data_IF_615881817936
#
_entry.id   IF_615881817936
#
_cell.length_a   1.000
_cell.length_b   1.000
_cell.length_c   1.000
_cell.angle_alpha   90.00
_cell.angle_beta   90.00
_cell.angle_gamma   90.00
#
_symmetry.space_group_name_H-M   'P 1'
#
loop_
_entity.id
_entity.type
_entity.pdbx_description
1 polymer ?
#
# COMPACT_ATOMS: atom_id res chain seq x y z
N UNK A 1 84.72 -39.86 15.71
CA UNK A 1 83.90 -40.02 14.23
C UNK A 1 82.58 -40.13 14.45
N UNK A 2 82.07 -39.55 15.81
CA UNK A 2 80.74 -39.07 15.89
C UNK A 2 80.02 -37.95 14.86
N UNK A 3 80.55 -37.23 14.99
CA UNK A 3 80.30 -35.41 14.65
C UNK A 3 79.77 -35.58 12.96
N UNK A 4 80.62 -36.41 12.41
CA UNK A 4 80.36 -36.02 10.93
C UNK A 4 78.58 -37.05 10.36
N UNK A 5 78.53 -37.84 11.03
CA UNK A 5 77.11 -38.41 10.77
C UNK A 5 75.91 -38.26 11.31
N UNK A 6 76.16 -37.38 12.47
CA UNK A 6 74.84 -36.52 12.99
C UNK A 6 74.71 -34.92 12.44
N UNK A 7 76.30 -34.50 11.76
CA UNK A 7 76.05 -33.40 11.00
C UNK A 7 75.38 -33.74 9.09
N UNK A 8 76.02 -34.67 8.77
CA UNK A 8 74.92 -35.18 7.52
C UNK A 8 73.64 -35.58 7.74
N UNK A 9 73.02 -36.17 9.33
CA UNK A 9 71.75 -36.47 9.15
C UNK A 9 70.71 -35.24 9.71
N UNK A 10 71.48 -34.33 9.84
CA UNK A 10 70.85 -32.93 10.29
C UNK A 10 70.86 -31.99 8.74
N UNK A 11 71.96 -32.16 8.26
CA UNK A 11 71.48 -31.42 6.96
C UNK A 11 70.75 -32.24 5.69
N UNK A 12 70.43 -33.35 5.76
CA UNK A 12 69.42 -34.14 5.55
C UNK A 12 67.80 -33.66 5.40
N UNK A 13 68.05 -33.65 6.94
CA UNK A 13 66.83 -33.59 7.89
C UNK A 13 66.28 -31.66 7.17
N UNK A 14 67.82 -30.78 7.11
CA UNK A 14 67.36 -29.60 6.49
C UNK A 14 66.53 -29.50 5.38
N UNK A 15 67.60 -30.27 4.27
CA UNK A 15 66.62 -30.43 2.62
C UNK A 15 65.52 -30.67 2.78
N UNK A 16 65.04 -32.21 3.51
CA UNK A 16 63.47 -33.20 2.84
C UNK A 16 62.93 -32.26 3.58
N UNK A 17 63.36 -31.16 4.47
CA UNK A 17 62.39 -29.83 5.32
C UNK A 17 61.74 -28.85 4.45
N UNK A 18 62.99 -28.45 3.56
CA UNK A 18 63.11 -27.32 2.67
C UNK A 18 62.73 -27.65 1.86
N UNK A 19 62.57 -29.19 1.03
CA UNK A 19 61.89 -29.64 -0.33
C UNK A 19 60.19 -29.81 0.17
N UNK A 20 59.94 -30.35 2.08
CA UNK A 20 58.30 -30.64 2.12
C UNK A 20 57.43 -28.69 2.68
N UNK A 21 57.95 -28.08 2.30
CA UNK A 21 57.67 -26.81 3.07
C UNK A 21 57.69 -25.80 1.62
N UNK A 22 58.65 -26.19 0.65
CA UNK A 22 58.33 -25.64 -0.40
C UNK A 22 57.49 -26.31 -1.43
N UNK A 23 57.20 -27.35 -1.11
CA UNK A 23 56.01 -28.34 -1.53
C UNK A 23 54.60 -27.87 -1.12
N UNK A 24 54.36 -27.77 0.16
CA UNK A 24 53.52 -27.33 0.54
C UNK A 24 52.91 -26.01 0.04
N UNK A 25 53.86 -25.03 0.16
CA UNK A 25 54.10 -23.65 -0.48
C UNK A 25 52.87 -23.73 -2.05
N UNK A 26 53.75 -24.25 -2.35
CA UNK A 26 53.08 -24.67 -4.13
C UNK A 26 51.58 -25.46 -3.94
N UNK A 27 51.62 -26.18 -3.27
CA UNK A 27 50.22 -27.01 -3.34
C UNK A 27 49.24 -25.65 -3.19
N UNK A 28 49.48 -25.01 -1.74
CA UNK A 28 48.63 -24.02 -1.45
C UNK A 28 48.64 -22.71 -2.51
N UNK A 29 49.27 -21.99 -2.69
CA UNK A 29 49.34 -21.30 -3.97
C UNK A 29 48.44 -21.88 -5.12
N UNK A 30 48.51 -23.43 -5.81
CA UNK A 30 47.83 -24.09 -6.60
C UNK A 30 46.47 -23.60 -6.66
N UNK A 31 46.03 -24.44 -5.09
CA UNK A 31 44.58 -24.22 -4.36
C UNK A 31 44.29 -22.96 -3.92
N UNK A 32 45.03 -22.16 -4.20
CA UNK A 32 44.68 -20.89 -3.96
C UNK A 32 44.31 -20.24 -5.44
N UNK A 33 44.69 -20.39 -6.29
CA UNK A 33 44.33 -20.12 -7.43
C UNK A 33 43.44 -21.06 -8.22
N UNK A 34 43.11 -21.59 -7.98
CA UNK A 34 42.03 -22.60 -8.05
C UNK A 34 40.91 -22.14 -7.59
N UNK A 35 41.10 -21.87 -6.35
CA UNK A 35 39.94 -20.85 -5.62
C UNK A 35 39.44 -19.54 -6.21
N UNK A 36 40.27 -18.50 -6.49
CA UNK A 36 40.21 -17.40 -7.12
C UNK A 36 39.66 -17.37 -8.60
N UNK A 37 40.18 -18.29 -9.42
CA UNK A 37 38.98 -18.77 -10.98
C UNK A 37 37.94 -19.54 -10.56
N UNK A 38 37.50 -19.86 -9.59
CA UNK A 38 36.39 -20.16 -9.06
C UNK A 38 35.23 -19.00 -8.84
N UNK A 39 36.39 -18.26 -8.08
CA UNK A 39 35.14 -17.01 -7.36
C UNK A 39 35.42 -16.24 -8.33
N UNK A 40 36.19 -15.99 -9.32
CA UNK A 40 36.05 -15.09 -10.66
C UNK A 40 34.74 -15.76 -11.27
N UNK A 41 35.05 -16.79 -11.72
CA UNK A 41 33.77 -17.25 -12.74
C UNK A 41 32.57 -17.07 -11.82
N UNK A 42 32.04 -17.39 -10.66
CA UNK A 42 30.75 -16.94 -10.24
C UNK A 42 30.70 -16.00 -9.72
N UNK A 43 31.55 -14.92 -9.91
CA UNK A 43 31.49 -13.38 -9.84
C UNK A 43 31.00 -13.14 -11.36
N UNK A 44 31.50 -13.48 -12.46
CA UNK A 44 30.99 -13.21 -13.55
C UNK A 44 29.60 -14.02 -14.22
N UNK A 45 29.41 -15.18 -13.49
CA UNK A 45 28.14 -15.88 -13.54
C UNK A 45 27.21 -14.38 -13.01
N UNK A 46 27.50 -14.44 -11.77
CA UNK A 46 26.96 -13.03 -10.87
C UNK A 46 26.06 -11.96 -11.94
N UNK A 47 27.16 -11.59 -12.34
CA UNK A 47 27.57 -10.26 -13.27
C UNK A 47 26.68 -10.52 -14.30
N UNK A 48 26.57 -11.52 -15.20
CA UNK A 48 25.96 -11.54 -16.22
C UNK A 48 24.35 -11.76 -16.13
N UNK A 49 23.71 -12.27 -14.81
CA UNK A 49 22.41 -12.71 -14.07
C UNK A 49 22.09 -11.07 -13.68
N UNK A 50 23.29 -10.63 -13.46
CA UNK A 50 22.80 -9.41 -12.96
C UNK A 50 22.39 -7.73 -13.94
N UNK A 51 23.30 -8.48 -14.79
CA UNK A 51 22.54 -7.76 -15.91
C UNK A 51 21.75 -8.05 -17.15
N UNK A 52 20.89 -9.06 -17.19
CA UNK A 52 19.79 -9.71 -17.09
C UNK A 52 19.04 -8.96 -16.32
N UNK A 53 18.80 -9.70 -15.19
CA UNK A 53 17.65 -9.11 -14.28
C UNK A 53 17.39 -7.32 -14.38
N UNK A 54 18.64 -6.48 -14.55
CA UNK A 54 18.80 -5.28 -14.80
C UNK A 54 17.94 -4.97 -15.99
N UNK A 55 18.07 -5.39 -17.21
CA UNK A 55 17.75 -5.20 -18.54
C UNK A 55 16.15 -5.63 -19.09
N UNK A 56 16.07 -6.91 -18.38
CA UNK A 56 14.73 -6.82 -18.06
C UNK A 56 14.20 -6.01 -16.87
N UNK A 57 14.44 -5.60 -15.88
CA UNK A 57 13.59 -4.71 -15.11
C UNK A 57 13.53 -3.25 -15.74
N UNK A 58 14.10 -3.07 -16.62
CA UNK A 58 14.37 -1.41 -17.47
C UNK A 58 13.81 -1.28 -18.91
N UNK A 59 13.29 -2.49 -18.81
CA UNK A 59 13.05 -2.75 -20.28
C UNK A 59 11.34 -1.52 -20.72
N UNK A 60 11.60 -0.91 -21.50
CA UNK A 60 10.53 0.14 -22.24
C UNK A 60 9.73 -0.57 -23.00
N UNK A 61 8.30 -0.24 -22.59
CA UNK A 61 7.72 -0.96 -24.01
C UNK A 61 6.91 -0.02 -25.07
N UNK A 62 6.81 0.24 -25.63
CA UNK A 62 6.44 1.14 -26.49
C UNK A 62 4.69 0.97 -27.50
N UNK A 63 4.01 -0.32 -27.09
CA UNK A 63 2.89 -0.27 -27.52
C UNK A 63 1.89 -1.17 -26.06
N UNK A 64 0.98 -0.96 -26.27
CA UNK A 64 -0.42 -1.81 -25.70
C UNK A 64 -1.03 -2.29 -26.36
N UNK A 65 -1.53 -3.69 -25.92
CA UNK A 65 -2.17 -4.73 -26.83
C UNK A 65 -3.31 -5.27 -26.32
N UNK A 66 -4.96 -5.60 -26.29
CA UNK A 66 -5.89 -5.83 -25.75
C UNK A 66 -5.50 -7.21 -26.16
N UNK A 67 -5.03 -8.10 -25.39
CA UNK A 67 -5.19 -10.00 -25.54
C UNK A 67 -6.32 -10.74 -25.79
N UNK A 68 -7.21 -10.09 -24.85
CA UNK A 68 -8.42 -11.05 -24.51
C UNK A 68 -9.67 -10.00 -24.40
N UNK A 69 -10.81 -10.05 -24.41
CA UNK A 69 -11.79 -8.96 -24.21
C UNK A 69 -13.00 -9.84 -24.43
N UNK A 70 -13.84 -9.77 -22.64
CA UNK A 70 -14.98 -9.92 -22.40
C UNK A 70 -16.54 -9.10 -22.29
N UNK A 71 -17.27 -9.12 -23.09
CA UNK A 71 -18.37 -7.79 -22.98
C UNK A 71 -19.04 -8.28 -21.16
N UNK A 72 -19.11 -6.72 -20.90
CA UNK A 72 -19.65 -6.60 -19.65
C UNK A 72 -20.50 -5.51 -19.79
N UNK A 73 -21.79 -5.28 -18.46
CA UNK A 73 -22.80 -4.35 -19.25
C UNK A 73 -22.39 -3.58 -17.72
N UNK A 74 -22.10 -2.67 -17.46
CA UNK A 74 -22.30 -1.16 -16.56
C UNK A 74 -23.13 -0.31 -16.47
N UNK A 75 -24.06 -0.74 -15.16
CA UNK A 75 -25.02 0.33 -15.40
C UNK A 75 -24.35 1.51 -15.13
N UNK A 76 -25.42 2.45 -15.80
CA UNK A 76 -25.39 3.83 -15.70
C UNK A 76 -25.28 4.52 -14.06
N UNK A 77 -24.34 5.06 -13.43
CA UNK A 77 -23.82 5.40 -12.32
C UNK A 77 -23.00 4.28 -11.38
N UNK A 78 -22.98 3.18 -12.22
CA UNK A 78 -22.58 2.18 -11.10
C UNK A 78 -20.55 2.81 -10.89
N UNK A 79 -19.76 2.65 -9.80
CA UNK A 79 -18.60 2.71 -9.30
C UNK A 79 -18.26 1.44 -9.79
N UNK A 80 -16.79 1.91 -10.39
CA UNK A 80 -15.62 0.81 -10.59
C UNK A 80 -14.50 0.98 -9.85
N UNK A 81 -13.82 -0.52 -9.11
CA UNK A 81 -12.95 -0.21 -7.97
C UNK A 81 -12.08 -1.35 -8.45
N UNK A 82 -10.76 -1.27 -7.78
CA UNK A 82 -10.08 -2.87 -8.09
C UNK A 82 -10.33 -3.10 -6.16
N UNK A 83 -10.33 -4.41 -6.26
CA UNK A 83 -10.73 -5.24 -5.09
C UNK A 83 -9.51 -6.59 -4.92
N UNK A 84 -8.18 -6.22 -4.72
CA UNK A 84 -7.48 -7.00 -5.26
C UNK A 84 -6.55 -6.95 -6.75
N UNK A 85 -7.41 -7.98 -6.96
CA UNK A 85 -7.02 -8.15 -8.44
C UNK A 85 -8.80 -8.46 -9.16
N UNK A 86 -9.59 -8.30 -8.62
CA UNK A 86 -10.86 -8.68 -8.84
C UNK A 86 -11.22 -6.90 -9.20
N UNK A 87 -12.16 -6.61 -9.92
CA UNK A 87 -13.48 -5.90 -10.46
C UNK A 87 -14.41 -5.47 -9.38
N UNK A 88 -14.77 -4.77 -8.56
CA UNK A 88 -16.07 -4.86 -7.86
C UNK A 88 -16.60 -3.44 -8.68
N UNK A 89 -17.89 -3.79 -8.79
CA UNK A 89 -18.72 -2.69 -9.71
C UNK A 89 -20.17 -2.19 -8.41
N UNK A 90 -20.20 -1.43 -7.98
CA UNK A 90 -21.06 -1.02 -7.21
C UNK A 90 -22.31 0.02 -7.27
N UNK A 91 -23.44 0.38 -7.09
CA UNK A 91 -24.23 1.42 -7.43
C UNK A 91 -25.48 1.43 -6.29
N UNK A 92 -26.31 2.12 -6.13
CA UNK A 92 -27.39 2.37 -5.20
C UNK A 92 -28.11 1.01 -4.80
N UNK A 93 -28.00 0.32 -6.12
CA UNK A 93 -29.12 -1.08 -6.18
C UNK A 93 -28.65 -2.63 -5.82
N UNK A 94 -26.94 -2.34 -5.69
CA UNK A 94 -26.06 -3.77 -5.63
C UNK A 94 -24.92 -3.32 -5.60
N UNK A 95 -24.26 -4.61 -5.47
CA UNK A 95 -22.74 -4.95 -5.80
C UNK A 95 -22.61 -5.88 -6.31
N UNK A 96 -21.39 -6.18 -7.52
CA UNK A 96 -20.71 -7.27 -8.34
C UNK A 96 -19.40 -7.42 -7.73
N UNK A 97 -18.67 -8.55 -7.83
CA UNK A 97 -17.56 -8.62 -8.43
C UNK A 97 -17.48 -9.64 -9.84
N UNK A 98 -16.31 -9.11 -10.08
CA UNK A 98 -16.07 -9.95 -11.69
C UNK A 98 -14.35 -10.37 -11.45
N UNK A 99 -14.20 -11.44 -11.78
CA UNK A 99 -12.91 -11.84 -12.13
C UNK A 99 -11.72 -11.09 -13.06
N UNK A 100 -10.37 -11.37 -13.37
CA UNK A 100 -9.76 -10.53 -13.80
C UNK A 100 -10.00 -10.41 -15.49
N UNK A 101 -10.92 -11.69 -15.88
CA UNK A 101 -11.26 -12.19 -17.41
C UNK A 101 -12.98 -11.21 -17.32
N UNK A 102 -13.75 -10.70 -16.38
CA UNK A 102 -14.93 -9.72 -16.87
C UNK A 102 -16.10 -10.93 -16.45
N UNK A 103 -15.79 -12.28 -16.12
CA UNK A 103 -16.81 -12.83 -15.49
C UNK A 103 -17.74 -12.69 -14.15
N UNK A 104 -19.13 -12.53 -14.07
CA UNK A 104 -19.06 -12.53 -12.66
C UNK A 104 -19.06 -13.69 -11.69
N UNK A 105 -18.70 -13.43 -10.32
CA UNK A 105 -18.44 -14.48 -9.83
C UNK A 105 -19.15 -14.29 -8.29
N UNK A 106 -19.94 -13.11 -8.36
CA UNK A 106 -21.01 -13.07 -7.45
C UNK A 106 -21.76 -11.73 -7.21
N UNK A 107 -23.18 -11.93 -6.83
CA UNK A 107 -23.96 -10.30 -7.17
C UNK A 107 -24.16 -10.18 -5.51
N UNK A 108 -24.73 -9.03 -5.49
CA UNK A 108 -25.28 -8.94 -4.20
C UNK A 108 -26.89 -7.82 -4.63
N UNK A 109 -28.12 -7.68 -4.54
CA UNK A 109 -28.65 -6.67 -4.47
C UNK A 109 -28.92 -5.95 -3.02
N UNK A 110 -29.17 -4.72 -3.34
CA UNK A 110 -29.33 -3.69 -1.89
C UNK A 110 -29.99 -2.49 -2.36
N UNK A 111 -30.81 -1.77 -1.13
CA UNK A 111 -30.68 -0.16 -1.70
C UNK A 111 -30.61 0.50 -0.83
N UNK A 112 -29.41 1.27 -1.51
CA UNK A 112 -28.93 2.38 -0.52
C UNK A 112 -29.25 4.09 -1.34
N UNK A 113 -28.81 4.73 -0.76
CA UNK A 113 -29.09 6.24 -1.42
C UNK A 113 -27.88 6.90 -1.55
N UNK A 114 -26.79 7.14 -0.48
CA UNK A 114 -25.48 7.57 -1.11
C UNK A 114 -24.48 6.23 -0.68
N UNK A 115 -24.23 5.27 -1.32
CA UNK A 115 -23.26 4.86 -1.05
C UNK A 115 -21.70 4.93 -0.81
N UNK A 116 -21.62 4.57 0.02
CA UNK A 116 -20.02 4.72 0.64
C UNK A 116 -19.43 3.62 0.64
N UNK A 117 -17.93 3.43 -0.03
CA UNK A 117 -17.10 2.38 -0.15
C UNK A 117 -16.04 2.49 0.57
N UNK A 118 -15.24 1.15 1.18
CA UNK A 118 -13.94 1.70 1.51
C UNK A 118 -13.61 -0.09 1.07
N UNK A 119 -11.99 0.05 0.82
CA UNK A 119 -11.12 -1.25 0.38
C UNK A 119 -9.91 -1.63 1.29
N UNK A 120 -10.11 -2.49 1.74
CA UNK A 120 -8.56 -3.06 2.04
C UNK A 120 -8.31 -4.19 1.27
N UNK A 121 -6.97 -4.34 0.98
CA UNK A 121 -6.50 -5.79 0.05
C UNK A 121 -7.91 -6.22 -0.41
N UNK A 122 -8.53 -7.34 -0.43
CA UNK A 122 -9.33 -7.66 -1.24
C UNK A 122 -10.59 -8.06 -0.39
N UNK A 123 -10.46 -7.15 0.74
CA UNK A 123 -12.28 -6.91 1.31
C UNK A 123 -12.56 -5.60 0.95
N UNK A 124 -14.35 -5.60 0.59
CA UNK A 124 -14.62 -4.21 0.62
C UNK A 124 -16.08 -3.95 1.99
N UNK A 125 -15.93 -3.07 2.08
CA UNK A 125 -17.11 -2.50 3.12
C UNK A 125 -18.00 -1.55 2.03
N UNK A 126 -18.99 -1.27 2.13
CA UNK A 126 -20.22 -0.94 1.44
C UNK A 126 -21.14 -0.02 2.21
N UNK A 127 -21.38 0.57 2.73
CA UNK A 127 -22.21 1.63 3.68
C UNK A 127 -22.97 2.50 3.06
N UNK A 128 -24.19 2.91 3.75
CA UNK A 128 -25.14 3.91 3.08
C UNK A 128 -24.69 5.08 3.77
N UNK A 129 -24.28 6.28 3.42
CA UNK A 129 -24.52 7.51 4.56
C UNK A 129 -25.75 8.10 5.15
N UNK A 130 -26.03 7.96 5.84
CA UNK A 130 -27.46 7.94 7.21
C UNK A 130 -27.83 7.05 7.30
N UNK A 131 -27.60 5.87 6.18
CA UNK A 131 -28.30 4.50 6.28
C UNK A 131 -27.47 3.72 7.81
N UNK A 132 -27.84 2.25 8.21
CA UNK A 132 -27.81 1.64 9.09
C UNK A 132 -27.38 0.31 8.64
N UNK A 133 -27.14 0.18 7.61
CA UNK A 133 -26.36 -1.18 6.82
C UNK A 133 -25.02 -1.19 6.45
N UNK A 134 -24.21 -1.65 6.69
CA UNK A 134 -23.10 -1.92 5.78
C UNK A 134 -22.81 -3.75 5.23
N UNK A 135 -22.60 -3.35 4.04
CA UNK A 135 -22.61 -5.02 3.52
C UNK A 135 -20.80 -5.51 3.39
N UNK A 136 -20.23 -6.44 4.04
CA UNK A 136 -18.93 -6.50 4.10
C UNK A 136 -18.90 -7.90 2.94
N UNK A 137 -18.00 -7.60 1.99
CA UNK A 137 -18.02 -8.54 0.86
C UNK A 137 -16.16 -8.78 0.45
N UNK A 138 -15.94 -9.68 -0.20
CA UNK A 138 -14.74 -10.08 -0.58
C UNK A 138 -14.42 -10.17 -2.27
N UNK A 139 -13.17 -10.35 -3.30
CA UNK A 139 -13.16 -10.52 -3.81
C UNK A 139 -13.81 -11.65 -4.24
N UNK A 140 -13.77 -13.07 -3.67
CA UNK A 140 -14.54 -14.11 -4.56
C UNK A 140 -16.17 -14.65 -3.92
N UNK A 141 -16.11 -13.76 -2.65
CA UNK A 141 -17.67 -13.95 -1.67
C UNK A 141 -18.41 -12.72 -1.53
N UNK A 142 -19.34 -12.85 -1.12
CA UNK A 142 -20.21 -11.60 0.74
C UNK A 142 -19.35 -12.34 1.97
N UNK A 143 -19.14 -11.41 2.97
CA UNK A 143 -18.96 -11.68 4.50
C UNK A 143 -19.95 -11.85 4.97
N UNK A 144 -20.40 -10.85 5.42
CA UNK A 144 -21.89 -10.49 5.98
C UNK A 144 -22.37 -8.94 6.01
N UNK A 145 -23.40 -8.80 6.63
CA UNK A 145 -24.08 -7.76 6.87
C UNK A 145 -24.34 -7.17 8.24
N UNK A 146 -23.21 -5.91 8.65
CA UNK A 146 -23.61 -5.37 9.95
C UNK A 146 -24.81 -4.46 9.78
N UNK A 147 -25.64 -4.73 10.68
CA UNK A 147 -26.90 -3.64 11.33
C UNK A 147 -26.44 -2.73 11.83
N UNK A 148 -26.25 -1.02 11.52
CA UNK A 148 -26.03 -0.26 12.76
C UNK A 148 -27.46 0.55 13.46
N UNK A 149 -27.12 0.51 15.11
CA UNK A 149 -28.16 0.60 15.27
C UNK A 149 -28.81 2.48 15.28
N UNK A 150 -27.64 3.05 15.05
CA UNK A 150 -27.25 3.98 14.52
C UNK A 150 -27.09 4.76 12.86
N UNK A 151 -27.10 6.03 12.90
CA UNK A 151 -26.64 6.56 11.39
C UNK A 151 -25.64 6.49 11.13
N UNK A 152 -25.00 6.03 9.82
CA UNK A 152 -23.56 5.55 9.47
C UNK A 152 -23.15 6.80 8.92
N UNK A 153 -21.58 8.01 9.74
CA UNK A 153 -21.04 8.97 8.74
C UNK A 153 -20.19 8.15 8.42
N UNK A 154 -19.13 7.52 8.70
CA UNK A 154 -18.15 6.61 7.97
C UNK A 154 -17.93 5.21 8.08
N UNK A 155 -17.13 4.72 7.56
CA UNK A 155 -16.45 3.48 7.53
C UNK A 155 -15.03 3.37 7.06
N UNK A 156 -14.58 2.07 7.88
CA UNK A 156 -13.52 1.77 7.22
C UNK A 156 -13.51 -0.40 7.41
N UNK A 157 -12.56 -0.95 6.54
CA UNK A 157 -12.65 -2.28 6.96
C UNK A 157 -11.07 -2.38 6.92
N UNK A 158 -11.00 -3.75 7.15
CA UNK A 158 -9.49 -4.24 7.30
C UNK A 158 -9.30 -5.31 6.09
N UNK A 159 -8.42 -6.37 6.02
CA UNK A 159 -8.31 -7.61 4.85
C UNK A 159 -9.38 -8.81 5.97
N UNK A 160 -9.06 -8.72 7.09
CA UNK A 160 -9.77 -9.92 7.56
C UNK A 160 -10.91 -9.71 8.29
N UNK A 161 -11.70 -8.45 7.38
CA UNK A 161 -13.04 -8.31 7.32
C UNK A 161 -13.74 -7.41 8.74
N UNK A 162 -12.67 -7.04 9.25
CA UNK A 162 -13.56 -6.06 10.92
C UNK A 162 -14.02 -5.48 9.92
N UNK A 163 -14.83 -4.19 10.81
CA UNK A 163 -15.37 -2.98 9.91
C UNK A 163 -15.42 -2.35 11.06
N UNK A 164 -14.99 -1.01 11.08
CA UNK A 164 -15.23 0.08 11.88
C UNK A 164 -16.13 1.49 11.35
N UNK A 165 -17.34 2.07 12.01
CA UNK A 165 -18.49 2.75 11.91
C UNK A 165 -18.06 3.86 13.19
N UNK A 166 -17.99 5.56 12.17
CA UNK A 166 -18.74 6.11 13.17
C UNK A 166 -19.77 6.62 12.74
N UNK A 167 -20.74 6.43 13.83
CA UNK A 167 -22.00 6.45 13.84
C UNK A 167 -22.84 7.97 14.65
N UNK A 168 -23.39 8.50 14.42
CA UNK A 168 -24.40 9.90 14.99
C UNK A 168 -24.96 9.42 15.97
N UNK A 169 -24.78 9.66 17.08
CA UNK A 169 -25.54 9.55 18.44
C UNK A 169 -26.14 10.97 19.32
N UNK A 170 -27.12 11.80 19.02
CA UNK A 170 -27.26 12.79 19.51
C UNK A 170 -26.44 14.19 19.88
N UNK A 171 -25.20 13.53 20.54
CA UNK A 171 -24.61 14.66 21.48
C UNK A 171 -23.37 13.86 21.63
N UNK A 172 -23.36 12.27 20.62
CA UNK A 172 -22.25 11.75 21.08
C UNK A 172 -21.94 10.74 19.82
N UNK A 173 -21.16 10.96 19.66
CA UNK A 173 -20.15 10.05 18.33
C UNK A 173 -19.49 8.94 18.62
N UNK A 174 -20.58 8.01 18.27
CA UNK A 174 -19.63 6.72 18.80
C UNK A 174 -19.09 5.90 17.19
N UNK A 175 -17.74 5.47 17.73
CA UNK A 175 -16.95 4.67 16.69
C UNK A 175 -17.30 2.89 17.53
N UNK A 176 -17.81 1.87 16.79
CA UNK A 176 -18.02 0.62 16.62
C UNK A 176 -17.58 0.37 15.84
N UNK A 177 -16.95 -1.46 16.59
CA UNK A 177 -16.14 -1.95 15.43
C UNK A 177 -17.04 -3.21 15.61
N UNK A 178 -16.97 -4.10 14.39
CA UNK A 178 -18.05 -5.27 14.04
C UNK A 178 -17.08 -6.11 13.34
N UNK A 179 -17.44 -7.52 13.56
CA UNK A 179 -17.35 -8.78 12.92
C UNK A 179 -17.99 -8.55 11.65
N UNK A 180 -17.54 -8.32 10.64
CA UNK A 180 -18.32 -8.22 9.35
C UNK A 180 -18.13 -9.40 8.42
N UNK A 181 -17.46 -10.64 8.77
CA UNK A 181 -17.66 -11.95 8.20
C UNK A 181 -18.66 -12.72 8.81
N UNK A 182 -19.63 -11.76 9.34
CA UNK A 182 -21.31 -12.67 9.47
C UNK A 182 -22.15 -11.78 9.89
N UNK A 183 -23.58 -12.26 9.77
CA UNK A 183 -24.62 -10.96 9.88
C UNK A 183 -24.60 -10.81 11.24
N UNK A 184 -24.77 -9.31 12.00
CA UNK A 184 -24.09 -8.87 13.11
C UNK A 184 -25.22 -7.44 13.52
N UNK A 185 -25.39 -7.48 14.49
CA UNK A 185 -25.78 -6.07 15.49
C UNK A 185 -25.25 -5.79 16.20
N UNK A 186 -24.66 -6.42 16.61
CA UNK A 186 -23.60 -6.17 17.41
C UNK A 186 -22.13 -5.42 17.54
N UNK A 187 -21.81 -4.78 18.19
CA UNK A 187 -20.40 -4.02 18.11
C UNK A 187 -19.54 -4.86 19.11
N UNK A 188 -18.33 -5.71 18.76
CA UNK A 188 -17.12 -5.57 19.64
C UNK A 188 -16.44 -4.95 20.99
N UNK A 189 -16.36 -3.48 20.10
CA UNK A 189 -16.10 -2.40 20.69
C UNK A 189 -16.68 -1.74 20.32
N UNK A 190 -16.50 0.06 21.59
CA UNK A 190 -17.57 0.81 21.70
C UNK A 190 -16.64 1.98 21.74
N UNK A 191 -16.36 2.85 21.34
CA UNK A 191 -15.35 4.00 21.21
C UNK A 191 -16.47 5.63 21.15
N UNK A 192 -16.78 5.91 22.51
CA UNK A 192 -17.23 7.14 22.66
C UNK A 192 -16.42 8.60 22.52
N UNK A 193 -17.01 9.40 21.65
CA UNK A 193 -16.33 10.75 21.45
C UNK A 193 -16.85 12.00 21.50
N UNK A 194 -17.12 12.95 22.56
CA UNK A 194 -17.53 13.81 22.61
C UNK A 194 -17.21 15.40 22.25
N UNK A 195 -17.67 16.27 21.41
CA UNK A 195 -16.99 17.25 20.86
C UNK A 195 -15.82 17.92 21.99
N UNK A 196 -16.40 18.06 23.29
CA UNK A 196 -15.67 18.68 24.30
C UNK A 196 -14.48 18.13 25.36
N UNK A 197 -14.49 16.68 25.01
CA UNK A 197 -13.29 15.68 25.20
C UNK A 197 -12.47 15.60 24.27
N UNK A 198 -13.03 14.56 22.88
CA UNK A 198 -12.13 14.14 22.11
C UNK A 198 -12.52 14.76 20.71
N UNK A 199 -12.89 15.71 20.42
CA UNK A 199 -13.24 16.15 18.96
C UNK A 199 -14.26 15.57 18.52
N UNK A 200 -14.75 16.08 16.74
CA UNK A 200 -15.42 15.30 16.20
C UNK A 200 -14.35 14.45 15.37
N UNK A 201 -14.28 12.90 14.78
CA UNK A 201 -13.82 12.55 13.91
C UNK A 201 -13.77 12.98 12.71
N UNK A 202 -12.64 13.05 12.19
CA UNK A 202 -12.72 13.60 10.43
C UNK A 202 -12.40 12.39 10.05
N UNK A 203 -11.26 11.60 10.18
CA UNK A 203 -10.54 10.39 9.34
C UNK A 203 -10.56 9.26 10.43
N UNK A 204 -10.71 8.06 10.04
CA UNK A 204 -10.78 6.90 10.61
C UNK A 204 -9.91 5.87 9.16
N UNK A 205 -9.02 5.26 10.04
CA UNK A 205 -8.09 3.56 9.34
C UNK A 205 -7.54 2.37 10.32
N UNK A 206 -8.77 1.36 10.01
CA UNK A 206 -8.02 0.27 10.27
C UNK A 206 -6.38 -0.30 9.78
N UNK A 207 -5.83 -1.22 10.66
CA UNK A 207 -4.46 -1.85 9.83
C UNK A 207 -5.45 -3.11 9.10
N UNK A 208 -4.61 -3.27 8.01
CA UNK A 208 -5.24 -4.66 7.55
C UNK A 208 -5.09 -5.38 8.16
N UNK A 209 -4.71 -6.03 9.13
CA UNK A 209 -4.92 -7.05 10.31
C UNK A 209 -5.91 -6.76 11.60
N UNK A 210 -6.82 -5.52 11.22
CA UNK A 210 -7.80 -5.14 12.09
C UNK A 210 -7.42 -5.05 13.56
N UNK A 211 -6.43 -5.30 14.03
CA UNK A 211 -5.91 -5.16 15.33
C UNK A 211 -5.83 -3.51 16.10
N UNK A 212 -5.38 -2.73 14.98
CA UNK A 212 -5.22 -1.86 15.26
C UNK A 212 -6.18 -0.44 14.75
N UNK A 213 -6.58 0.72 15.42
CA UNK A 213 -7.34 1.88 14.53
C UNK A 213 -6.65 3.34 14.96
N UNK A 214 -6.73 3.87 13.50
CA UNK A 214 -6.32 5.36 13.93
C UNK A 214 -7.57 5.94 13.86
N UNK A 215 -7.34 7.10 14.58
CA UNK A 215 -8.95 8.14 14.29
C UNK A 215 -8.55 9.71 14.54
N UNK A 216 -8.41 10.40 13.28
CA UNK A 216 -7.91 11.94 13.40
C UNK A 216 -9.17 12.47 14.00
N UNK A 217 -9.23 13.48 14.97
CA UNK A 217 -10.35 14.01 15.72
C UNK A 217 -9.88 15.83 15.78
N UNK A 218 -10.76 16.60 15.14
CA UNK A 218 -10.78 17.83 15.51
C UNK A 218 -11.45 18.74 16.41
N UNK A 219 -10.45 19.00 17.40
CA UNK A 219 -11.35 19.89 18.61
C UNK A 219 -11.57 21.14 18.36
N UNK A 220 -12.19 22.28 18.79
CA UNK A 220 -12.26 23.45 18.91
C UNK A 220 -12.97 23.71 19.94
N UNK A 221 -11.80 24.50 20.77
CA UNK A 221 -12.05 25.02 22.13
C UNK A 221 -11.75 26.21 22.82
N UNK A 222 -12.87 27.54 22.50
CA UNK A 222 -12.84 28.47 23.04
C UNK A 222 -11.76 29.47 22.04
N UNK A 223 -12.18 29.08 20.67
CA UNK A 223 -11.58 29.78 19.50
C UNK A 223 -9.98 29.17 18.92
N UNK A 224 -9.48 28.25 19.47
CA UNK A 224 -8.27 27.47 18.96
C UNK A 224 -8.40 26.14 18.31
N UNK A 225 -7.91 25.99 17.71
CA UNK A 225 -8.34 24.54 16.81
C UNK A 225 -7.29 23.58 17.05
N UNK A 226 -7.51 22.34 17.50
CA UNK A 226 -6.61 21.42 17.74
C UNK A 226 -7.15 20.04 16.88
N UNK A 227 -5.90 19.29 16.47
CA UNK A 227 -6.22 17.96 15.86
C UNK A 227 -5.45 16.91 16.96
N UNK A 228 -6.14 15.89 16.69
CA UNK A 228 -5.56 14.68 17.71
C UNK A 228 -5.35 13.55 16.71
N UNK A 229 -4.71 12.79 16.38
CA UNK A 229 -4.13 11.28 16.07
C UNK A 229 -4.26 10.62 17.05
N UNK A 230 -5.16 9.65 16.88
CA UNK A 230 -5.36 8.52 17.99
C UNK A 230 -5.00 7.31 17.57
N UNK A 231 -4.37 6.29 18.36
CA UNK A 231 -4.50 5.38 17.97
C UNK A 231 -4.86 3.96 19.19
N UNK A 232 -5.67 3.05 18.88
CA UNK A 232 -6.25 2.19 19.66
C UNK A 232 -5.89 0.95 19.30
N UNK A 233 -5.49 0.05 20.28
CA UNK A 233 -5.05 -1.73 19.67
C UNK A 233 -6.16 -2.50 20.34
N UNK A 234 -6.99 -3.24 19.51
CA UNK A 234 -7.62 -4.71 20.10
C UNK A 234 -6.98 -5.86 20.29
N UNK A 235 -5.99 -5.27 20.21
CA UNK A 235 -5.10 -6.70 21.02
C UNK A 235 -4.70 -6.70 22.19
N UNK A 236 -3.98 -7.84 22.62
CA UNK A 236 -3.65 -8.27 23.99
C UNK A 236 -3.73 -6.98 24.73
N UNK A 237 -2.62 -6.21 24.22
CA UNK A 237 -1.57 -4.99 25.08
C UNK A 237 -2.58 -3.83 25.28
N UNK A 238 -4.04 -3.84 24.29
CA UNK A 238 -4.84 -2.69 24.47
C UNK A 238 -6.05 -2.77 25.24
N UNK A 239 -6.33 -4.24 25.70
CA UNK A 239 -7.45 -4.93 26.51
C UNK A 239 -6.75 -4.76 28.17
N UNK A 240 -4.90 -3.89 28.10
CA UNK A 240 -4.78 -3.63 29.53
C UNK A 240 -5.05 -2.10 29.61
N UNK A 241 -5.40 -1.47 28.37
CA UNK A 241 -5.42 -0.08 28.52
C UNK A 241 -6.85 0.61 28.75
N UNK A 242 -7.11 1.40 29.25
CA UNK A 242 -8.22 2.39 29.34
C UNK A 242 -9.00 2.56 27.74
N UNK A 243 -10.00 2.13 27.84
CA UNK A 243 -10.92 2.14 26.44
C UNK A 243 -9.89 1.77 24.96
N UNK A 244 -8.70 0.79 25.23
CA UNK A 244 -8.03 0.27 24.18
C UNK A 244 -7.33 1.46 23.73
N UNK A 245 -6.99 2.43 24.41
CA UNK A 245 -6.24 3.98 23.66
C UNK A 245 -5.01 3.25 24.05
N UNK A 246 -3.99 3.68 23.22
CA UNK A 246 -2.35 3.02 23.25
C UNK A 246 -1.73 4.66 23.15
N UNK A 247 -1.95 5.25 21.97
CA UNK A 247 -1.13 6.59 22.01
C UNK A 247 -1.92 7.62 21.17
N UNK A 248 -1.40 8.54 21.17
CA UNK A 248 -2.00 10.12 20.59
C UNK A 248 -1.35 10.95 20.36
N UNK A 249 -1.42 11.99 19.47
CA UNK A 249 -0.77 13.34 18.95
C UNK A 249 -1.13 14.35 18.99
N UNK A 250 -0.87 15.31 19.64
CA UNK A 250 -1.65 16.44 19.68
C UNK A 250 -1.15 17.64 18.29
N UNK A 251 -1.68 18.49 17.27
CA UNK A 251 -1.32 19.32 16.54
C UNK A 251 -2.50 20.18 16.81
N UNK A 252 -1.34 21.79 17.47
CA UNK A 252 -2.46 22.82 17.58
C UNK A 252 -2.23 23.88 16.37
N UNK A 253 -3.40 24.38 16.23
CA UNK A 253 -3.53 25.09 14.49
C UNK A 253 -3.46 24.10 13.38
N UNK A 254 -3.34 23.42 13.40
CA UNK A 254 -3.53 22.24 12.16
C UNK A 254 -4.68 21.37 12.52
N UNK A 255 -5.37 20.94 11.18
CA UNK A 255 -6.13 20.43 10.91
C UNK A 255 -5.44 19.26 10.12
N UNK A 256 -5.76 17.93 10.60
CA UNK A 256 -5.78 16.60 10.21
C UNK A 256 -6.81 15.28 9.32
N UNK A 257 -7.18 16.09 7.98
CA UNK A 257 -8.21 15.91 7.69
C UNK A 257 -8.25 13.81 7.02
N UNK A 258 -7.00 13.63 7.33
CA UNK A 258 -6.92 12.38 6.54
C UNK A 258 -5.70 11.51 7.71
N UNK A 259 -5.85 10.40 7.53
CA UNK A 259 -4.93 9.11 8.34
C UNK A 259 -5.02 8.06 7.25
N UNK A 260 -4.07 7.24 7.90
CA UNK A 260 -4.21 6.06 6.98
C UNK A 260 -3.07 5.12 7.10
N UNK A 261 -3.96 3.39 7.51
CA UNK A 261 -2.84 2.41 7.73
C UNK A 261 -2.17 1.88 6.17
N UNK A 262 -1.07 2.48 6.26
CA UNK A 262 -0.35 1.29 4.89
C UNK A 262 0.03 -0.44 4.71
N UNK A 263 0.12 -0.86 6.44
CA UNK A 263 0.68 -2.25 7.00
C UNK A 263 -0.05 -1.93 8.03
N UNK A 264 0.41 -3.55 8.66
CA UNK A 264 0.09 -3.71 10.16
C UNK A 264 0.87 -2.94 11.11
N UNK A 265 1.32 -1.81 10.70
CA UNK A 265 2.62 -1.60 11.90
C UNK A 265 3.20 0.02 11.53
N UNK A 266 2.61 0.56 9.93
CA UNK A 266 2.94 1.74 9.41
C UNK A 266 1.92 2.45 9.26
N UNK A 267 1.48 3.88 9.53
CA UNK A 267 0.30 4.81 9.22
C UNK A 267 0.93 5.79 8.72
N UNK A 268 0.22 6.85 8.39
CA UNK A 268 0.88 8.42 8.02
C UNK A 268 -0.57 8.80 7.94
N UNK A 269 -0.67 10.41 8.42
CA UNK A 269 -1.44 11.17 8.38
C UNK A 269 -1.12 12.47 7.54
N UNK A 270 -1.90 13.27 6.62
CA UNK A 270 -1.53 14.34 6.12
C UNK A 270 -2.59 15.75 7.01
N UNK A 271 -2.00 16.73 7.06
CA UNK A 271 -2.65 17.75 7.70
C UNK A 271 -2.14 19.06 5.90
N UNK A 272 -2.86 20.16 6.92
CA UNK A 272 -2.83 21.51 6.00
C UNK A 272 -1.26 21.79 5.90
N UNK A 273 -0.08 21.14 6.48
CA UNK A 273 0.80 22.00 6.77
C UNK A 273 2.05 21.08 6.87
N UNK A 274 1.89 19.51 7.12
CA UNK A 274 2.50 18.16 6.86
C UNK A 274 2.22 17.11 7.01
N UNK A 275 2.91 15.85 6.50
CA UNK A 275 2.56 14.69 6.44
C UNK A 275 3.38 14.25 8.08
N UNK A 276 2.93 13.44 8.19
CA UNK A 276 2.94 12.57 9.84
C UNK A 276 3.50 11.00 9.35
N UNK A 277 4.43 10.59 9.59
CA UNK A 277 4.60 8.67 9.53
C UNK A 277 4.74 8.95 11.22
N UNK A 278 3.59 7.18 11.00
CA UNK A 278 3.92 6.59 12.53
C UNK A 278 4.48 5.25 12.46
N UNK A 279 4.97 4.71 13.19
CA UNK A 279 5.12 3.17 13.13
C UNK A 279 4.95 1.96 14.07
N UNK A 280 4.62 1.16 14.17
CA UNK A 280 4.70 0.45 15.56
C UNK A 280 3.24 -0.24 15.47
N UNK A 281 3.67 -2.02 15.54
CA UNK A 281 2.38 -2.99 15.95
C UNK A 281 1.45 -3.19 17.07
N UNK A 282 1.52 -2.20 17.77
CA UNK A 282 0.96 -2.71 19.02
C UNK A 282 0.50 -1.20 19.75
N UNK A 283 1.76 0.12 19.71
CA UNK A 283 1.52 1.29 20.22
C UNK A 283 2.27 1.92 19.08
N UNK A 284 1.57 2.49 18.27
CA UNK A 284 2.13 3.51 16.81
C UNK A 284 2.73 4.77 17.74
N UNK A 285 3.91 4.68 17.39
CA UNK A 285 4.74 6.62 17.76
C UNK A 285 5.30 6.83 16.29
N UNK A 286 5.15 8.25 16.22
CA UNK A 286 5.69 9.27 15.21
C UNK A 286 7.15 9.07 15.11
N UNK A 287 7.69 8.42 13.43
CA UNK A 287 8.67 8.13 13.20
C UNK A 287 9.58 9.29 12.34
N UNK A 288 8.98 9.99 11.82
CA UNK A 288 8.99 11.43 10.76
C UNK A 288 8.05 11.95 10.51
N UNK A 289 8.64 13.71 9.98
CA UNK A 289 7.45 14.62 10.12
C UNK A 289 8.04 15.37 9.00
N UNK A 290 7.51 15.81 7.70
CA UNK A 290 7.95 16.74 6.76
C UNK A 290 6.68 17.59 6.32
N UNK A 291 7.45 18.76 6.51
CA UNK A 291 6.37 19.77 5.93
C UNK A 291 6.13 19.88 4.72
N UNK A 292 4.95 21.12 4.61
CA UNK A 292 4.08 20.57 3.16
C UNK A 292 3.70 22.68 3.08
N UNK A 293 4.45 22.60 2.52
CA UNK A 293 4.42 24.37 1.84
C UNK A 293 3.06 24.61 1.06
N UNK A 294 3.34 23.50 0.03
CA UNK A 294 1.30 23.38 -0.81
C UNK A 294 0.56 22.91 -0.22
N UNK A 295 -0.66 22.98 -1.29
CA UNK A 295 -1.89 22.33 -1.25
C UNK A 295 -2.13 21.13 -1.88
N UNK A 296 -1.95 20.16 -0.65
CA UNK A 296 -2.77 18.43 -1.55
C UNK A 296 -3.47 18.51 -2.44
N UNK A 297 -3.62 18.09 -3.76
CA UNK A 297 -4.25 17.62 -4.51
C UNK A 297 -4.76 15.92 -4.59
N UNK A 298 -3.87 15.44 -4.46
CA UNK A 298 -4.04 14.05 -3.92
C UNK A 298 -3.09 13.54 -3.22
N UNK A 299 -4.15 12.07 -2.60
CA UNK A 299 -2.73 11.07 -2.02
C UNK A 299 -3.07 9.88 -2.53
N UNK A 300 -2.18 9.14 -2.73
CA UNK A 300 -2.01 7.90 -2.66
C UNK A 300 -1.18 7.01 -2.61
N UNK A 301 -1.33 5.56 -2.24
CA UNK A 301 -0.14 4.94 -1.47
C UNK A 301 -0.19 3.34 -1.55
N UNK A 302 0.81 2.77 -0.87
CA UNK A 302 0.54 1.44 -1.21
C UNK A 302 1.67 0.73 0.50
N UNK A 303 1.60 -0.31 0.44
CA UNK A 303 2.31 -0.90 1.58
C UNK A 303 3.75 0.06 2.05
N UNK A 304 4.34 0.22 0.86
CA UNK A 304 5.74 0.83 1.12
C UNK A 304 6.09 2.43 0.82
N UNK A 305 5.13 2.95 0.34
CA UNK A 305 5.33 4.33 -0.21
C UNK A 305 4.09 5.19 -0.46
N UNK A 306 4.06 6.72 0.00
CA UNK A 306 3.02 7.42 -0.40
C UNK A 306 3.35 8.51 -1.17
N UNK A 307 2.26 8.70 -2.42
CA UNK A 307 2.69 9.98 -2.61
C UNK A 307 1.07 11.05 -2.52
N UNK A 308 2.14 12.31 -2.84
CA UNK A 308 1.30 13.78 -2.96
C UNK A 308 1.61 14.32 -4.28
N UNK A 309 0.40 14.53 -4.26
CA UNK A 309 0.09 15.37 -5.86
C UNK A 309 0.14 17.31 -5.37
N UNK A 310 0.51 17.49 -5.70
CA UNK A 310 0.86 18.94 -5.95
C UNK A 310 -0.07 19.78 -7.26
N UNK A 311 -0.32 20.73 -6.99
CA UNK A 311 -0.11 21.52 -8.55
C UNK A 311 0.97 21.94 -9.11
N UNK A 312 1.24 21.97 -9.84
CA UNK A 312 3.09 22.18 -10.51
C UNK A 312 3.45 23.97 -10.82
N UNK A 313 4.43 24.39 -9.84
CA UNK A 313 4.16 26.03 -9.97
C UNK A 313 5.48 26.07 -10.61
N UNK A 314 6.12 25.54 -11.38
CA UNK A 314 7.11 25.74 -12.05
C UNK A 314 6.98 25.78 -13.61
N UNK A 315 5.75 25.77 -13.90
CA UNK A 315 4.62 25.64 -15.82
C UNK A 315 5.84 24.92 -16.17
N UNK A 316 6.38 23.60 -16.07
CA UNK A 316 7.01 22.39 -16.31
C UNK A 316 6.09 21.53 -16.94
N UNK A 317 5.24 21.45 -16.10
CA UNK A 317 4.23 20.11 -15.85
C UNK A 317 2.43 21.02 -15.36
N UNK A 318 1.66 20.30 -16.11
CA UNK A 318 0.30 20.45 -14.94
C UNK A 318 0.41 19.59 -13.37
N UNK A 319 0.84 19.01 -12.98
CA UNK A 319 1.05 18.51 -11.81
C UNK A 319 2.23 18.03 -11.19
N UNK A 320 2.92 17.92 -9.93
CA UNK A 320 3.60 17.32 -9.01
C UNK A 320 3.77 16.16 -8.42
N UNK A 321 4.11 15.15 -8.45
CA UNK A 321 3.79 13.81 -7.41
C UNK A 321 5.24 13.81 -6.71
N UNK A 322 4.91 13.99 -5.42
CA UNK A 322 6.32 13.88 -4.24
C UNK A 322 5.84 12.48 -4.15
N UNK A 323 6.87 11.69 -3.74
CA UNK A 323 7.18 10.03 -3.35
C UNK A 323 7.96 10.33 -1.83
N UNK A 324 7.22 9.98 -0.98
CA UNK A 324 7.73 9.46 0.06
C UNK A 324 8.08 8.08 0.87
N UNK A 325 9.04 7.38 1.58
CA UNK A 325 8.46 5.87 2.02
C UNK A 325 8.44 5.88 3.05
N UNK A 326 7.94 4.84 3.90
CA UNK A 326 7.71 4.88 5.08
C UNK A 326 8.57 5.29 6.16
N UNK A 327 9.81 6.12 5.72
CA UNK A 327 10.35 6.46 6.97
C UNK A 327 10.52 7.90 7.05
N UNK A 328 9.59 8.59 6.28
CA UNK A 328 9.50 9.91 5.72
C UNK A 328 10.65 10.78 4.84
N UNK A 329 11.16 9.77 3.80
CA UNK A 329 12.07 10.28 3.41
C UNK A 329 11.37 10.28 1.78
N UNK A 330 11.85 11.86 1.36
CA UNK A 330 10.91 12.17 -0.31
C UNK A 330 12.28 11.43 -1.11
N UNK A 331 11.68 10.58 -1.64
CA UNK A 331 12.54 9.74 -2.15
C UNK A 331 13.01 9.85 -3.61
N UNK A 332 11.52 10.66 -4.19
CA UNK A 332 11.46 11.26 -5.93
C UNK A 332 10.15 12.49 -5.71
N UNK A 333 10.45 13.07 -6.53
CA UNK A 333 9.69 14.17 -7.33
C UNK A 333 9.30 14.19 -8.93
N UNK A 334 8.19 13.62 -9.44
CA UNK A 334 8.09 13.02 -10.83
C UNK A 334 6.79 14.50 -11.26
N UNK A 335 7.06 14.96 -12.46
CA UNK A 335 6.26 15.67 -13.33
C UNK A 335 5.52 15.20 -13.87
N UNK A 336 4.44 15.40 -13.64
CA UNK A 336 3.51 14.94 -14.70
C UNK A 336 2.26 15.75 -15.42
N UNK A 337 2.64 15.79 -16.73
CA UNK A 337 2.09 16.81 -17.68
C UNK A 337 0.89 15.59 -18.49
N UNK A 338 0.18 15.29 -18.06
CA UNK A 338 -1.46 14.62 -18.30
C UNK A 338 -2.00 14.76 -17.24
N UNK A 339 -3.40 15.50 -17.76
CA UNK A 339 -4.83 15.23 -17.06
C UNK A 339 -4.71 13.80 -16.27
N UNK A 340 -5.00 13.35 -14.72
CA UNK A 340 -5.00 11.81 -14.94
C UNK A 340 -6.18 11.97 -13.96
N UNK A 341 -7.13 10.56 -14.01
CA UNK A 341 -8.28 10.02 -13.31
C UNK A 341 -7.99 9.52 -12.02
N UNK A 342 -6.53 8.68 -12.12
CA UNK A 342 -6.13 7.92 -11.26
C UNK A 342 -4.57 7.28 -11.11
N UNK A 343 -3.84 7.57 -9.67
CA UNK A 343 -2.63 7.46 -9.80
C UNK A 343 -2.60 5.79 -8.76
N UNK A 344 -2.24 4.75 -9.58
CA UNK A 344 -1.98 3.71 -8.27
C UNK A 344 -0.79 3.61 -8.24
N UNK A 345 -0.42 2.81 -6.90
CA UNK A 345 1.12 2.48 -6.52
C UNK A 345 1.32 0.92 -6.37
N UNK A 346 1.89 0.39 -7.52
CA UNK A 346 1.75 -1.17 -7.42
C UNK A 346 3.30 -1.44 -6.95
N UNK A 347 3.46 -1.96 -5.93
CA UNK A 347 5.20 -2.27 -5.82
C UNK A 347 5.62 -1.55 -6.04
N UNK A 348 6.99 -1.26 -6.70
CA UNK A 348 8.19 -0.45 -7.33
C UNK A 348 7.33 0.36 -8.61
N UNK A 349 6.19 0.10 -8.74
CA UNK A 349 5.65 1.11 -9.76
C UNK A 349 4.43 2.03 -9.38
N UNK A 350 4.56 2.94 -10.11
CA UNK A 350 3.39 4.03 -10.63
C UNK A 350 2.71 4.35 -11.66
N UNK A 351 0.97 4.20 -11.90
CA UNK A 351 1.12 3.69 -13.20
C UNK A 351 -0.11 5.06 -12.65
N UNK A 352 0.09 5.89 -13.86
CA UNK A 352 -0.72 7.12 -13.87
C UNK A 352 -1.46 7.26 -15.16
N UNK A 353 -3.09 7.29 -15.21
CA UNK A 353 -3.50 7.48 -16.41
C UNK A 353 -5.23 8.33 -16.52
N UNK A 354 -5.64 8.53 -17.44
CA UNK A 354 -6.90 8.98 -17.54
C UNK A 354 -7.71 7.87 -18.33
N UNK A 355 -8.59 8.35 -18.96
CA UNK A 355 -9.17 7.40 -19.39
C UNK A 355 -9.05 7.48 -21.11
N UNK A 356 -7.61 8.15 -21.98
CA UNK A 356 -7.04 7.82 -23.02
C UNK A 356 -5.69 7.21 -22.90
N UNK A 357 -5.05 8.29 -21.95
CA UNK A 357 -3.57 7.91 -22.16
C UNK A 357 -3.29 6.95 -20.76
N UNK A 358 -1.81 6.70 -20.81
CA UNK A 358 -1.25 5.98 -19.90
C UNK A 358 0.50 6.08 -19.49
N UNK A 359 0.69 6.36 -18.52
CA UNK A 359 2.27 6.40 -17.88
C UNK A 359 2.60 5.86 -17.02
N UNK A 360 3.26 4.56 -17.25
CA UNK A 360 3.65 3.80 -16.29
C UNK A 360 5.33 4.34 -16.00
N UNK A 361 5.66 4.05 -14.78
CA UNK A 361 6.95 4.13 -14.47
C UNK A 361 7.63 3.24 -12.91
N UNK A 362 9.09 3.54 -13.16
CA UNK A 362 9.10 3.00 -11.43
C UNK A 362 8.96 4.08 -10.43
N UNK A 363 9.16 3.66 -9.39
CA UNK A 363 9.20 4.51 -8.19
C UNK A 363 9.84 5.48 -8.31
N UNK A 364 11.84 5.57 -8.98
CA UNK A 364 12.65 6.60 -9.32
C UNK A 364 12.58 7.60 -10.42
N UNK A 365 10.93 7.21 -11.33
CA UNK A 365 10.52 7.96 -11.99
C UNK A 365 11.32 7.88 -13.58
N UNK A 366 11.73 6.34 -13.69
CA UNK A 366 12.12 5.70 -15.17
C UNK A 366 11.11 5.39 -15.63
N UNK A 367 10.88 5.99 -16.49
CA UNK A 367 9.49 5.31 -17.81
C UNK A 367 9.57 4.02 -18.01
N UNK A 368 8.62 3.40 -18.04
CA UNK A 368 8.67 1.92 -18.69
C UNK A 368 7.46 1.85 -19.38
N UNK A 369 6.54 2.64 -19.47
CA UNK A 369 5.58 3.02 -21.14
C UNK A 369 5.24 3.76 -20.64
N UNK A 370 4.60 4.95 -21.61
CA UNK A 370 3.94 6.11 -22.47
C UNK A 370 3.56 5.87 -23.44
N UNK A 371 1.88 5.97 -23.69
CA UNK A 371 1.68 5.55 -24.73
C UNK A 371 -0.29 6.06 -24.43
N UNK A 372 -1.18 5.48 -25.61
CA UNK A 372 -2.51 5.98 -25.51
C UNK A 372 -3.42 4.36 -25.22
N UNK A 373 -4.36 4.24 -24.67
CA UNK A 373 -5.51 3.20 -24.85
C UNK A 373 -6.44 3.01 -26.01
N UNK A 374 -6.30 1.89 -26.74
CA UNK A 374 -7.70 1.77 -27.97
C UNK A 374 -8.81 1.92 -27.71
N UNK A 375 -9.27 2.30 -26.62
CA UNK A 375 -10.77 2.40 -26.04
C UNK A 375 -10.56 3.47 -24.32
N UNK A 376 -11.44 3.89 -24.52
CA UNK A 376 -11.44 4.79 -22.99
C UNK A 376 -11.84 3.50 -21.78
N UNK A 377 -10.72 3.74 -20.70
CA UNK A 377 -10.67 3.14 -19.38
C UNK A 377 -11.16 3.78 -18.35
N UNK A 378 -11.56 3.17 -17.70
CA UNK A 378 -12.51 3.47 -16.74
C UNK A 378 -11.52 3.24 -15.17
N UNK A 379 -11.02 1.85 -15.43
CA UNK A 379 -10.36 1.10 -14.24
C UNK A 379 -8.99 0.56 -14.90
N UNK A 380 -7.94 0.42 -14.27
CA UNK A 380 -6.69 0.35 -14.97
C UNK A 380 -6.41 -0.53 -13.39
N UNK A 381 -6.11 -2.01 -13.92
CA UNK A 381 -5.69 -2.71 -12.57
C UNK A 381 -4.43 -3.53 -12.55
N UNK A 382 -3.24 -3.55 -12.04
CA UNK A 382 -2.14 -4.60 -12.34
C UNK A 382 -2.14 -5.73 -12.18
N UNK A 383 -1.53 -6.74 -12.89
CA UNK A 383 -1.73 -7.81 -12.37
C UNK A 383 -0.31 -8.45 -11.74
N UNK A 384 -0.49 -9.63 -11.27
CA UNK A 384 1.18 -10.63 -10.83
C UNK A 384 1.90 -10.58 -12.01
N UNK A 385 1.67 -10.26 -13.23
CA UNK A 385 3.02 -9.59 -14.37
C UNK A 385 3.18 -8.54 -14.81
N UNK A 386 4.37 -8.21 -14.79
CA UNK A 386 4.95 -6.79 -14.68
C UNK A 386 4.62 -6.13 -15.95
N UNK A 387 3.50 -7.02 -16.88
CA UNK A 387 3.47 -6.18 -18.49
C UNK A 387 1.83 -6.43 -18.84
N UNK A 388 0.85 -7.13 -17.51
CA UNK A 388 -0.33 -7.37 -17.57
C UNK A 388 -1.01 -6.59 -16.77
N UNK A 389 -2.07 -5.72 -17.31
CA UNK A 389 -3.37 -5.32 -16.37
C UNK A 389 -4.34 -5.60 -17.13
N UNK A 390 -5.53 -5.37 -16.06
CA UNK A 390 -6.80 -5.42 -16.55
C UNK A 390 -7.54 -3.87 -16.66
N UNK A 391 -8.00 -3.93 -17.77
CA UNK A 391 -8.63 -2.82 -18.05
C UNK A 391 -10.01 -2.88 -18.22
N UNK A 392 -10.55 -1.69 -17.45
CA UNK A 392 -12.45 -1.99 -17.68
C UNK A 392 -12.62 -0.61 -18.26
N UNK A 393 -13.47 -1.13 -19.23
CA UNK A 393 -13.49 0.40 -20.00
C UNK A 393 -15.34 0.29 -20.37
N UNK A 394 -16.06 1.01 -20.36
CA UNK A 394 -17.73 1.03 -20.54
C UNK A 394 -18.50 0.32 -21.22
N UNK A 395 -18.36 -1.20 -21.59
CA UNK A 395 -18.75 -2.05 -22.18
C UNK A 395 -18.26 -3.28 -22.03
N UNK A 396 -16.24 -3.45 -21.28
CA UNK A 396 -15.99 -4.53 -21.21
C UNK A 396 -15.02 -4.81 -20.20
N UNK A 397 -14.37 -6.12 -20.07
CA UNK A 397 -13.33 -5.98 -19.47
C UNK A 397 -12.41 -6.55 -20.03
N UNK A 398 -11.17 -5.57 -20.08
CA UNK A 398 -10.00 -6.62 -20.99
C UNK A 398 -8.82 -6.95 -20.54
N UNK A 399 -8.14 -7.72 -21.37
CA UNK A 399 -6.53 -7.69 -20.89
C UNK A 399 -5.88 -7.17 -21.65
N UNK A 400 -4.95 -6.41 -20.62
CA UNK A 400 -3.90 -5.20 -21.83
C UNK A 400 -2.72 -5.76 -21.58
N UNK A 401 -2.00 -6.00 -22.32
CA UNK A 401 -0.22 -6.37 -22.38
C UNK A 401 0.55 -5.62 -22.83
N UNK A 402 1.89 -5.11 -22.57
CA UNK A 402 2.50 -4.17 -23.14
C UNK A 402 3.61 -4.69 -24.12
N UNK A 403 4.02 -4.47 -25.10
CA UNK A 403 5.27 -5.04 -25.65
C UNK A 403 6.29 -3.98 -26.18
#
# INVERSE_FOLDING_TARGET
>A
MSNIRDYLKEREKRQQTEKTTGYREKIRGHKLAIFYRAALGVILVAAVLFFFIFQWKNKVFTESVITGSTPVTIVQGASVRALGTRVLLYSKDGVSSLDEKGNVLWNQTFEMQNPMTTICGNVAAIGDYNGRTIYVVSGDKQLGTVNTNLPIRKICVSENGVVAAVLDDSDVTRILLYNGNENTDTSIVDIKATMDKSGYPLSISLSPNGKLLAISYLHVDSGEMKSTVAFFNFGEVGKNESDNYVSGFDYVDTVVPYVQFMSNSNAFAVSDDRIVFFSGSEKPNTTAVALLDEEVQGIYYNESYVGLVYRDQSGEAAYRLDVYNTGGDKIHSLLIDMDYSDIVFFKDQIIIYNDMDCRICNISGVDRFTGTFEKPVSLLIPTSSAYKYTAVTSGSVDTMELK
#
